data_IF_031151835462
#
_entry.id   IF_031151835462
#
_cell.length_a   1.000
_cell.length_b   1.000
_cell.length_c   1.000
_cell.angle_alpha   90.00
_cell.angle_beta   90.00
_cell.angle_gamma   90.00
#
_symmetry.space_group_name_H-M   'P 1'
#
loop_
_entity.id
_entity.type
_entity.pdbx_description
1 polymer ?
#
# COMPACT_ATOMS: atom_id res chain seq x y z
N UNK A 1 3.97 6.67 -3.26
CA UNK A 1 4.27 4.97 -2.71
C UNK A 1 3.21 3.62 -3.56
N UNK A 2 2.48 4.31 -4.04
CA UNK A 2 1.54 3.07 -4.20
C UNK A 2 1.41 2.99 -5.47
N UNK A 3 2.06 3.53 -6.19
CA UNK A 3 1.80 3.54 -7.90
C UNK A 3 0.33 3.61 -8.08
N UNK A 4 -0.61 4.10 -7.83
CA UNK A 4 -1.53 4.72 -8.33
C UNK A 4 -3.21 3.78 -8.27
N UNK A 5 -2.71 2.49 -7.61
CA UNK A 5 -3.75 1.53 -7.22
C UNK A 5 -3.94 0.52 -8.08
N UNK A 6 -4.72 -0.20 -8.33
CA UNK A 6 -4.93 -1.59 -9.67
C UNK A 6 -6.25 -1.25 -10.23
N UNK A 7 -6.17 -1.32 -11.22
CA UNK A 7 -7.51 -1.02 -12.08
C UNK A 7 -8.57 -2.07 -12.18
N UNK A 8 -7.71 -3.00 -12.29
CA UNK A 8 -8.52 -4.41 -12.32
C UNK A 8 -9.71 -4.45 -11.05
N UNK A 9 -9.08 -4.39 -9.64
CA UNK A 9 -9.72 -4.34 -8.27
C UNK A 9 -10.80 -3.15 -8.56
N UNK A 10 -10.33 -1.77 -8.76
CA UNK A 10 -11.54 -0.84 -9.03
C UNK A 10 -12.47 -1.07 -9.64
N UNK A 11 -12.35 -2.05 -10.98
CA UNK A 11 -13.02 -2.48 -11.81
C UNK A 11 -14.58 -3.85 -11.08
N UNK A 12 -13.45 -4.34 -10.19
CA UNK A 12 -14.09 -5.57 -9.80
C UNK A 12 -15.37 -4.48 -8.68
N UNK A 13 -14.69 -3.88 -7.69
CA UNK A 13 -15.52 -3.40 -6.63
C UNK A 13 -16.27 -2.58 -6.99
N UNK A 14 -16.25 -1.72 -7.99
CA UNK A 14 -17.09 -0.11 -8.03
C UNK A 14 -17.46 -0.47 -9.88
N UNK A 15 -17.29 -1.18 -10.57
CA UNK A 15 -18.00 -1.28 -11.41
C UNK A 15 -17.20 -0.11 -12.59
N UNK A 16 -15.93 0.46 -12.32
CA UNK A 16 -15.33 1.44 -13.05
C UNK A 16 -14.18 1.39 -13.23
N UNK A 17 -13.37 1.59 -14.19
CA UNK A 17 -11.87 1.15 -14.47
C UNK A 17 -11.33 2.48 -13.65
N UNK A 18 -12.05 3.81 -13.63
CA UNK A 18 -11.43 4.94 -12.90
C UNK A 18 -12.10 5.39 -11.47
N UNK A 19 -12.77 3.90 -11.47
CA UNK A 19 -13.45 3.85 -9.48
C UNK A 19 -11.69 3.60 -8.78
N UNK A 20 -12.15 3.40 -7.77
CA UNK A 20 -10.99 3.28 -6.61
C UNK A 20 -11.53 2.03 -5.32
N UNK A 21 -10.28 1.05 -5.52
CA UNK A 21 -10.67 0.15 -4.42
C UNK A 21 -10.06 0.56 -3.00
N UNK A 22 -11.45 0.98 -2.68
CA UNK A 22 -10.90 1.56 -0.86
C UNK A 22 -10.12 0.80 -0.06
N UNK A 23 -10.42 -0.62 0.49
CA UNK A 23 -10.41 -1.22 1.08
C UNK A 23 -9.20 -1.79 0.44
N UNK A 24 -8.60 -2.21 -0.54
CA UNK A 24 -7.59 -2.17 -0.95
C UNK A 24 -6.43 -1.47 -0.95
N UNK A 25 -6.52 0.49 -1.09
CA UNK A 25 -6.02 1.28 -0.66
C UNK A 25 -5.46 1.34 0.72
N UNK A 26 -6.50 1.25 1.33
CA UNK A 26 -6.03 1.11 3.08
C UNK A 26 -5.18 -0.15 3.88
N UNK A 27 -5.49 -1.23 2.88
CA UNK A 27 -3.96 -2.54 3.01
C UNK A 27 -3.06 -2.20 3.08
N UNK A 28 -3.04 -1.29 1.60
CA UNK A 28 -1.65 -1.30 0.69
C UNK A 28 -0.92 -0.27 1.70
N UNK A 29 -1.75 0.96 2.44
CA UNK A 29 -1.32 2.29 2.88
C UNK A 29 -0.44 0.99 4.35
N UNK A 30 -1.40 0.76 5.06
CA UNK A 30 -0.48 -0.63 6.40
C UNK A 30 0.58 -1.04 5.48
N UNK A 31 0.80 -1.53 4.38
CA UNK A 31 2.35 -2.47 4.13
C UNK A 31 3.09 -2.12 3.92
N UNK A 32 2.99 -0.17 3.44
CA UNK A 32 3.71 0.81 3.56
C UNK A 32 4.44 1.29 4.66
N UNK A 33 3.47 1.67 5.52
CA UNK A 33 4.23 1.75 6.75
C UNK A 33 5.09 1.06 7.66
N UNK A 34 4.18 -0.48 7.24
CA UNK A 34 5.50 -1.83 7.87
C UNK A 34 6.37 -2.00 7.17
N UNK A 35 6.64 -1.43 5.58
CA UNK A 35 8.12 -1.42 5.16
C UNK A 35 8.62 -0.89 5.52
N UNK A 36 8.40 0.26 5.96
CA UNK A 36 8.93 1.88 6.28
C UNK A 36 9.84 1.21 7.58
N UNK A 37 8.37 0.66 8.28
CA UNK A 37 9.33 0.47 9.92
C UNK A 37 10.16 -0.54 10.01
N UNK A 38 10.33 -1.74 8.99
CA UNK A 38 11.38 -2.45 8.55
C UNK A 38 12.26 -1.86 8.30
N UNK A 39 12.87 -0.66 7.57
CA UNK A 39 13.51 -0.35 7.57
C UNK A 39 14.38 0.70 8.59
N UNK A 40 13.53 1.37 9.10
CA UNK A 40 13.64 1.71 10.73
C UNK A 40 14.78 1.01 11.39
N UNK A 41 13.92 -0.60 11.79
CA UNK A 41 14.20 -1.25 12.44
C UNK A 41 15.67 -2.02 12.44
N UNK A 42 16.23 -2.23 10.76
CA UNK A 42 17.23 -2.26 10.10
C UNK A 42 18.43 -1.09 10.51
N UNK A 43 17.96 0.22 10.05
CA UNK A 43 19.33 1.30 10.16
C UNK A 43 19.43 1.53 11.95
N UNK A 44 18.37 1.16 12.75
CA UNK A 44 18.58 1.46 14.15
C UNK A 44 19.33 0.27 15.02
N UNK A 45 19.00 -1.18 14.18
CA UNK A 45 19.95 -2.11 14.54
C UNK A 45 21.61 -2.43 14.38
N UNK A 46 21.62 -1.92 13.07
CA UNK A 46 22.76 -1.36 12.31
C UNK A 46 23.68 -0.38 13.23
N UNK A 47 23.32 0.50 14.01
CA UNK A 47 23.89 1.13 14.27
C UNK A 47 24.11 1.65 16.13
N UNK A 48 24.06 -0.02 16.85
CA UNK A 48 24.39 -0.54 17.62
C UNK A 48 25.79 -1.70 17.21
#
# INVERSE_FOLDING_TARGET
>A
YCAGGCAANAFHMSGSLLGTDKFGCELFKKRIECAIMIKVAKAVASTT
#
